data_IF_741169749979
#
_entry.id   IF_741169749979
#
_cell.length_a   1.000
_cell.length_b   1.000
_cell.length_c   1.000
_cell.angle_alpha   90.00
_cell.angle_beta   90.00
_cell.angle_gamma   90.00
#
_symmetry.space_group_name_H-M   'P 1'
#
loop_
_entity.id
_entity.type
_entity.pdbx_description
1 polymer ?
#
# COMPACT_ATOMS: atom_id res chain seq x y z
N UNK A 1 24.18 -35.54 2.12
CA UNK A 1 22.21 -35.31 1.93
C UNK A 1 22.14 -34.88 3.49
N UNK A 2 22.57 -33.55 4.17
CA UNK A 2 21.97 -32.90 5.53
C UNK A 2 20.95 -31.98 5.15
N UNK A 3 19.78 -32.51 6.26
CA UNK A 3 18.47 -32.21 5.94
C UNK A 3 18.93 -31.15 7.02
N UNK A 4 18.92 -29.55 6.57
CA UNK A 4 18.45 -28.42 7.10
C UNK A 4 17.21 -28.19 7.54
N UNK A 5 16.44 -28.68 8.57
CA UNK A 5 15.71 -28.22 9.24
C UNK A 5 15.57 -27.11 9.34
N UNK A 6 14.93 -25.96 8.84
CA UNK A 6 14.56 -24.85 8.73
C UNK A 6 13.66 -24.61 10.27
N UNK A 7 14.24 -24.83 11.40
CA UNK A 7 13.15 -24.62 12.64
C UNK A 7 12.89 -22.65 12.29
N UNK A 8 11.78 -22.59 11.70
CA UNK A 8 10.78 -21.33 12.27
C UNK A 8 10.46 -21.20 13.37
N UNK A 9 11.82 -20.57 14.45
CA UNK A 9 11.62 -20.05 15.64
C UNK A 9 10.72 -18.96 15.92
N UNK A 10 9.31 -18.77 15.72
CA UNK A 10 8.27 -18.51 15.67
C UNK A 10 8.14 -18.12 16.85
N UNK A 11 8.45 -16.78 17.51
CA UNK A 11 8.79 -16.26 18.62
C UNK A 11 7.57 -15.93 19.33
N UNK A 12 6.90 -16.94 19.88
CA UNK A 12 5.89 -16.95 20.64
C UNK A 12 5.83 -16.02 21.36
N UNK A 13 4.88 -14.89 21.49
CA UNK A 13 4.85 -13.81 22.02
C UNK A 13 3.65 -14.20 22.95
N UNK A 14 3.55 -13.59 24.32
CA UNK A 14 2.46 -13.92 25.40
C UNK A 14 2.26 -12.85 25.85
N UNK A 15 0.89 -12.67 26.36
CA UNK A 15 0.16 -11.82 27.03
C UNK A 15 0.15 -11.91 28.45
N UNK A 16 0.64 -11.55 29.55
CA UNK A 16 0.18 -11.81 30.88
C UNK A 16 -1.07 -11.47 31.18
N UNK A 17 -1.52 -12.58 32.03
CA UNK A 17 -2.53 -12.82 32.78
C UNK A 17 -3.55 -11.62 33.18
N UNK A 18 -2.40 -10.58 33.90
CA UNK A 18 -2.71 -9.34 35.03
C UNK A 18 -3.16 -8.23 33.45
N UNK A 19 -2.87 -8.59 32.46
CA UNK A 19 -3.06 -7.33 31.42
C UNK A 19 -4.33 -8.25 30.70
N UNK A 20 -4.67 -9.52 30.95
CA UNK A 20 -5.92 -9.75 30.48
C UNK A 20 -6.77 -9.87 31.41
N UNK A 21 -6.42 -9.95 32.67
CA UNK A 21 -7.72 -9.56 33.84
C UNK A 21 -8.32 -8.13 33.68
N UNK A 22 -7.11 -7.42 33.14
CA UNK A 22 -7.39 -5.85 32.59
C UNK A 22 -8.77 -5.57 31.44
N UNK A 23 -8.19 -6.29 30.05
CA UNK A 23 -8.31 -6.21 29.10
C UNK A 23 -10.03 -7.05 28.92
N UNK A 24 -10.45 -8.18 29.80
CA UNK A 24 -11.20 -8.72 30.37
C UNK A 24 -12.04 -8.08 31.37
N UNK A 25 -11.97 -7.05 32.19
CA UNK A 25 -12.54 -5.99 33.14
C UNK A 25 -12.71 -7.86 34.51
N UNK A 26 -12.09 -8.24 34.74
CA UNK A 26 -12.15 -9.11 35.36
C UNK A 26 -11.03 -9.43 36.73
N UNK A 27 -11.42 -9.42 37.87
CA UNK A 27 -10.22 -9.66 38.42
C UNK A 27 -9.14 -10.69 38.42
N UNK A 28 -7.79 -10.20 38.48
CA UNK A 28 -6.97 -11.08 38.35
C UNK A 28 -7.23 -12.68 38.86
N UNK A 29 -7.20 -12.73 40.15
CA UNK A 29 -7.48 -14.19 41.32
C UNK A 29 -8.73 -14.69 40.47
N UNK A 30 -9.79 -14.37 39.86
CA UNK A 30 -10.81 -15.18 39.15
C UNK A 30 -10.50 -15.37 37.69
N UNK A 31 -9.41 -14.98 37.15
CA UNK A 31 -9.16 -15.22 36.04
C UNK A 31 -8.21 -16.65 36.44
N UNK A 32 -7.26 -16.21 37.25
CA UNK A 32 -6.49 -17.65 37.88
C UNK A 32 -7.14 -18.46 38.01
N UNK A 33 -8.41 -18.35 38.73
CA UNK A 33 -8.92 -19.67 39.05
C UNK A 33 -9.65 -20.78 37.65
N UNK A 34 -10.40 -19.53 36.46
CA UNK A 34 -10.51 -19.61 35.38
C UNK A 34 -9.60 -20.93 34.75
N UNK A 35 -8.30 -20.20 34.79
CA UNK A 35 -6.53 -21.06 34.15
C UNK A 35 -7.04 -22.33 34.56
N UNK A 36 -6.82 -22.24 35.89
CA UNK A 36 -6.72 -23.38 36.61
C UNK A 36 -7.40 -24.45 36.42
N UNK A 37 -8.91 -24.34 36.27
CA UNK A 37 -9.83 -24.98 35.53
C UNK A 37 -9.38 -25.57 34.71
N UNK A 38 -9.10 -25.04 33.54
CA UNK A 38 -8.80 -25.43 31.81
C UNK A 38 -7.55 -26.86 32.42
N UNK A 39 -6.75 -25.80 32.92
CA UNK A 39 -5.26 -26.78 33.48
C UNK A 39 -6.04 -28.03 34.12
N UNK A 40 -6.82 -28.47 34.70
CA UNK A 40 -7.42 -29.48 35.34
C UNK A 40 -7.95 -30.59 34.13
N UNK A 41 -8.52 -29.93 33.39
CA UNK A 41 -8.84 -30.73 32.22
C UNK A 41 -8.24 -31.08 30.91
N UNK A 42 -7.15 -29.97 30.96
CA UNK A 42 -6.24 -30.70 30.30
C UNK A 42 -5.07 -32.02 30.66
N UNK A 43 -4.49 -31.80 32.07
CA UNK A 43 -4.50 -33.08 33.11
C UNK A 43 -4.69 -34.31 32.50
N UNK A 44 -5.90 -34.05 32.92
CA UNK A 44 -6.84 -35.73 32.31
C UNK A 44 -6.82 -35.87 31.27
N UNK A 45 -6.72 -35.07 30.07
CA UNK A 45 -6.65 -35.48 28.93
C UNK A 45 -5.61 -35.09 27.76
N UNK A 46 -4.77 -37.07 27.82
CA UNK A 46 -3.29 -36.47 27.22
C UNK A 46 -3.16 -36.24 25.92
N UNK A 47 -4.08 -35.89 25.02
CA UNK A 47 -4.20 -35.26 23.78
C UNK A 47 -3.79 -33.62 23.63
N UNK A 48 -3.64 -32.58 25.22
CA UNK A 48 -3.87 -31.54 24.89
C UNK A 48 -3.08 -31.29 26.14
N UNK A 49 -1.88 -29.90 25.18
CA UNK A 49 -0.77 -30.13 26.33
C UNK A 49 -0.90 -28.46 26.54
N UNK A 50 -0.65 -27.88 28.11
CA UNK A 50 -1.12 -27.62 28.57
C UNK A 50 -0.50 -26.16 28.10
N UNK A 51 0.83 -26.06 28.29
CA UNK A 51 1.86 -24.97 27.65
C UNK A 51 1.91 -24.57 26.26
N UNK A 52 0.86 -25.40 25.21
CA UNK A 52 0.44 -24.89 24.27
C UNK A 52 -0.56 -23.51 24.05
N UNK A 53 -0.87 -23.31 25.44
CA UNK A 53 -1.80 -22.26 25.90
C UNK A 53 -1.23 -21.43 27.43
N UNK A 54 -0.94 -21.83 28.08
CA UNK A 54 -0.89 -21.24 29.56
C UNK A 54 0.19 -21.54 29.82
N UNK A 55 1.29 -20.89 30.24
CA UNK A 55 2.70 -20.94 30.72
C UNK A 55 2.88 -20.47 32.18
N UNK A 56 3.46 -20.94 33.33
CA UNK A 56 3.43 -20.32 34.38
C UNK A 56 4.44 -19.83 34.47
N UNK A 57 4.31 -18.54 35.60
CA UNK A 57 5.13 -17.76 35.63
C UNK A 57 4.90 -16.88 36.85
N UNK A 58 5.68 -16.00 37.75
CA UNK A 58 5.32 -15.33 39.12
C UNK A 58 5.83 -13.77 38.72
N UNK A 59 4.99 -12.52 39.21
CA UNK A 59 5.02 -11.34 39.55
C UNK A 59 5.78 -11.07 40.74
N UNK A 60 6.02 -9.63 41.04
CA UNK A 60 6.25 -9.44 42.24
C UNK A 60 5.09 -8.09 42.32
N UNK A 61 4.20 -8.65 43.55
CA UNK A 61 3.15 -7.39 43.90
C UNK A 61 3.94 -6.08 44.12
N UNK A 62 2.82 -5.08 45.07
CA UNK A 62 3.48 -3.87 45.59
C UNK A 62 4.26 -3.99 47.05
N UNK A 63 3.83 -5.29 47.69
CA UNK A 63 4.53 -4.84 48.83
C UNK A 63 5.82 -5.96 48.66
N UNK A 64 6.56 -6.28 47.70
CA UNK A 64 7.38 -7.09 46.53
C UNK A 64 7.45 -8.54 47.30
N UNK A 65 6.09 -8.73 47.08
CA UNK A 65 6.00 -10.67 47.90
C UNK A 65 5.73 -10.94 45.86
N UNK A 66 6.30 -12.63 46.15
CA UNK A 66 6.26 -13.42 44.80
C UNK A 66 4.92 -14.15 44.78
N UNK A 67 3.89 -13.18 43.44
CA UNK A 67 2.77 -13.40 43.38
C UNK A 67 2.55 -14.51 41.86
N UNK A 68 1.80 -15.48 41.66
CA UNK A 68 1.58 -16.38 40.55
C UNK A 68 1.42 -15.74 39.77
N UNK A 69 1.38 -15.64 38.45
CA UNK A 69 0.67 -15.13 37.01
C UNK A 69 1.19 -16.30 35.96
N UNK A 70 0.14 -16.38 34.97
CA UNK A 70 0.30 -17.22 33.72
C UNK A 70 0.31 -15.69 32.69
N UNK A 71 1.61 -16.60 31.44
CA UNK A 71 1.49 -16.45 30.22
C UNK A 71 0.77 -17.04 28.90
N UNK A 72 -0.07 -16.15 28.48
CA UNK A 72 -0.91 -16.38 27.97
C UNK A 72 -0.60 -16.65 26.14
N UNK A 73 -0.79 -17.66 25.47
CA UNK A 73 -0.37 -17.35 23.99
C UNK A 73 -1.87 -17.22 23.47
N UNK A 74 -1.66 -16.92 21.97
CA UNK A 74 -2.80 -16.48 21.13
C UNK A 74 -4.45 -17.77 21.66
N UNK A 75 -3.55 -19.05 21.43
CA UNK A 75 -4.71 -20.22 21.57
C UNK A 75 -5.13 -20.03 23.65
N UNK A 76 -4.34 -19.23 24.27
CA UNK A 76 -4.64 -19.58 25.23
C UNK A 76 -6.04 -18.13 25.54
N UNK A 77 -5.33 -16.54 25.13
CA UNK A 77 -6.49 -16.08 25.27
C UNK A 77 -8.15 -16.47 24.12
N UNK A 78 -7.61 -16.79 23.34
CA UNK A 78 -8.95 -17.20 22.39
C UNK A 78 -9.64 -18.26 23.47
N UNK A 79 -9.14 -19.53 24.43
CA UNK A 79 -9.99 -20.01 25.10
C UNK A 79 -11.07 -19.47 26.15
N UNK A 80 -9.98 -18.31 26.82
CA UNK A 80 -10.42 -17.63 27.69
C UNK A 80 -11.79 -16.78 27.08
N UNK A 81 -11.47 -16.32 25.62
CA UNK A 81 -12.60 -15.43 24.91
C UNK A 81 -14.08 -16.67 25.00
N UNK A 82 -13.77 -17.48 24.35
CA UNK A 82 -15.07 -18.32 24.30
C UNK A 82 -15.55 -18.25 25.74
N UNK A 83 -15.23 -18.72 26.88
CA UNK A 83 -15.88 -18.65 28.16
C UNK A 83 -16.91 -17.07 28.53
N UNK A 84 -16.57 -16.11 27.58
CA UNK A 84 -17.09 -14.74 27.85
C UNK A 84 -18.52 -14.91 27.01
N UNK A 85 -19.70 -14.48 27.52
CA UNK A 85 -20.48 -14.05 26.13
C UNK A 85 -20.74 -12.78 26.26
N UNK A 86 -21.97 -12.25 24.96
CA UNK A 86 -22.16 -11.38 24.61
C UNK A 86 -20.72 -9.82 24.38
N UNK A 87 -20.81 -9.12 24.56
CA UNK A 87 -20.26 -7.98 24.14
C UNK A 87 -19.11 -8.15 24.26
N UNK A 88 -18.75 -8.31 25.84
CA UNK A 88 -17.30 -8.34 26.59
C UNK A 88 -16.52 -9.79 26.13
N UNK A 89 -17.10 -10.57 25.02
CA UNK A 89 -16.37 -11.61 24.87
C UNK A 89 -15.91 -11.11 23.04
N UNK A 90 -16.54 -10.31 22.59
CA UNK A 90 -16.34 -9.41 21.41
C UNK A 90 -14.78 -8.54 21.47
N UNK A 91 -15.23 -7.58 22.73
CA UNK A 91 -14.47 -6.80 23.13
C UNK A 91 -13.26 -7.42 23.27
N UNK A 92 -12.95 -7.97 24.27
CA UNK A 92 -11.74 -8.97 24.78
C UNK A 92 -11.37 -9.82 23.36
N UNK A 93 -11.85 -10.36 22.19
CA UNK A 93 -11.45 -11.01 21.36
C UNK A 93 -10.60 -9.78 19.88
N UNK A 94 -11.18 -8.80 20.03
CA UNK A 94 -10.64 -7.71 19.34
C UNK A 94 -9.14 -6.93 20.03
N UNK A 95 -9.34 -6.98 21.24
CA UNK A 95 -8.28 -6.53 22.46
C UNK A 95 -6.78 -7.12 22.41
N UNK A 96 -7.08 -8.42 22.27
CA UNK A 96 -5.87 -9.49 22.28
C UNK A 96 -5.46 -9.67 20.80
N UNK A 97 -6.45 -9.59 20.04
CA UNK A 97 -5.70 -9.84 18.37
C UNK A 97 -4.77 -8.66 18.21
N UNK A 98 -5.46 -7.28 18.17
CA UNK A 98 -4.57 -6.05 18.39
C UNK A 98 -3.22 -5.89 18.81
N UNK A 99 -2.91 -6.65 20.28
CA UNK A 99 -2.11 -7.04 21.10
C UNK A 99 -1.09 -7.62 20.41
N UNK A 100 -1.22 -8.60 19.74
CA UNK A 100 -0.51 -9.37 19.26
C UNK A 100 -0.27 -9.09 17.75
N UNK A 101 -0.87 -8.45 17.20
CA UNK A 101 -0.57 -7.73 15.66
C UNK A 101 0.56 -6.52 16.15
N UNK A 102 0.23 -5.96 17.50
CA UNK A 102 1.09 -4.72 17.68
C UNK A 102 2.34 -5.78 18.32
N UNK A 103 2.50 -6.32 18.84
CA UNK A 103 3.97 -7.57 19.31
C UNK A 103 4.40 -8.14 18.23
N UNK A 104 4.03 -8.29 17.01
CA UNK A 104 4.47 -9.14 15.65
C UNK A 104 5.08 -7.76 15.13
N UNK A 105 4.21 -6.67 15.48
CA UNK A 105 5.35 -5.42 14.10
C UNK A 105 6.44 -4.37 15.13
N UNK A 106 6.24 -4.76 16.46
CA UNK A 106 7.11 -4.85 17.17
C UNK A 106 8.81 -5.08 16.93
N UNK A 107 8.59 -6.36 16.58
CA UNK A 107 9.46 -7.53 16.67
C UNK A 107 10.08 -7.26 15.35
N UNK A 108 9.48 -7.32 14.03
CA UNK A 108 10.04 -6.73 12.97
C UNK A 108 10.26 -4.99 12.60
N UNK A 109 10.23 -4.37 13.53
CA UNK A 109 11.25 -3.24 14.01
C UNK A 109 12.91 -3.44 13.54
N UNK A 110 13.49 -2.98 12.70
CA UNK A 110 15.10 -3.36 12.93
C UNK A 110 15.60 -2.71 14.18
N UNK A 111 15.84 -4.06 15.26
CA UNK A 111 16.98 -3.73 16.41
C UNK A 111 17.94 -3.03 16.06
N UNK A 112 18.00 -1.83 16.77
CA UNK A 112 19.37 -1.06 16.09
C UNK A 112 20.71 -1.57 16.56
N UNK A 113 21.40 -1.90 15.15
CA UNK A 113 22.68 -2.63 15.32
C UNK A 113 23.55 -2.31 17.09
N UNK A 114 23.75 -2.91 17.53
CA UNK A 114 24.45 -2.37 18.64
C UNK A 114 26.11 -2.06 18.78
N UNK A 115 26.57 -2.64 17.63
CA UNK A 115 28.25 -2.51 17.37
C UNK A 115 27.95 -1.90 15.90
N UNK A 116 29.04 -1.11 15.37
CA UNK A 116 29.17 -0.38 14.28
C UNK A 116 29.39 -1.84 13.05
N UNK A 117 29.95 -2.92 13.49
CA UNK A 117 29.91 -3.91 12.33
C UNK A 117 28.16 -4.74 11.61
N UNK A 118 27.58 -4.83 13.03
CA UNK A 118 25.94 -4.90 12.87
C UNK A 118 25.42 -3.82 12.04
N UNK A 119 25.89 -2.77 12.15
CA UNK A 119 25.41 -1.62 11.26
C UNK A 119 25.72 -1.16 10.13
N UNK A 120 26.95 -1.75 9.57
CA UNK A 120 27.41 -1.97 8.46
C UNK A 120 26.65 -3.11 7.11
N UNK A 121 26.78 -4.52 8.03
CA UNK A 121 26.07 -5.43 7.73
C UNK A 121 24.58 -5.24 7.11
N UNK A 122 23.96 -4.97 7.75
CA UNK A 122 22.40 -4.19 7.65
C UNK A 122 22.49 -3.24 6.64
N UNK A 123 23.23 -2.01 6.81
CA UNK A 123 23.57 -1.29 5.41
C UNK A 123 23.84 -2.04 4.03
N UNK A 124 24.33 -2.66 4.43
CA UNK A 124 24.57 -4.40 3.04
C UNK A 124 23.93 -4.46 2.74
N UNK A 125 23.33 -5.43 3.45
CA UNK A 125 21.75 -5.81 3.19
C UNK A 125 20.55 -5.10 2.62
N UNK A 126 20.15 -3.88 3.20
CA UNK A 126 19.59 -3.07 2.66
C UNK A 126 20.15 -2.48 1.22
N UNK A 127 21.21 -1.95 0.97
CA UNK A 127 21.55 -1.67 -0.38
C UNK A 127 21.39 -2.53 -0.94
N UNK A 128 21.53 -3.68 -1.01
CA UNK A 128 21.54 -5.01 -2.16
C UNK A 128 19.76 -5.10 -1.95
N UNK A 129 18.81 -5.22 -0.84
CA UNK A 129 17.32 -5.24 -0.98
C UNK A 129 17.07 -4.03 -2.19
N UNK A 130 17.83 -2.86 -1.95
CA UNK A 130 17.48 -1.79 -2.80
C UNK A 130 17.42 -2.11 -4.40
N UNK A 131 18.79 -2.29 -4.36
CA UNK A 131 19.22 -2.75 -5.61
C UNK A 131 18.57 -3.52 -6.39
N UNK A 132 18.27 -5.00 -5.95
CA UNK A 132 17.35 -5.96 -6.11
C UNK A 132 16.04 -5.59 -7.05
N UNK A 133 15.32 -4.65 -5.87
CA UNK A 133 14.07 -4.02 -6.43
C UNK A 133 14.51 -3.44 -7.58
N UNK A 134 14.97 -2.39 -7.57
CA UNK A 134 15.15 -1.41 -8.63
C UNK A 134 15.83 -2.09 -10.26
N UNK A 135 16.70 -3.51 -10.03
CA UNK A 135 16.93 -4.34 -11.02
C UNK A 135 15.39 -4.76 -11.33
N UNK A 136 14.81 -5.13 -10.26
CA UNK A 136 13.26 -5.69 -10.68
C UNK A 136 12.22 -4.83 -11.37
N UNK A 137 12.75 -3.00 -10.88
CA UNK A 137 11.48 -2.45 -11.54
C UNK A 137 12.48 -2.05 -13.35
N UNK A 138 13.80 -2.00 -13.42
CA UNK A 138 14.39 -1.62 -14.65
C UNK A 138 13.98 -3.05 -16.04
N UNK A 139 13.83 -4.28 -14.63
CA UNK A 139 13.52 -5.47 -15.81
C UNK A 139 11.98 -5.57 -15.91
N UNK A 140 11.12 -4.89 -15.44
CA UNK A 140 9.52 -4.66 -15.41
C UNK A 140 9.53 -3.48 -16.42
N UNK A 141 10.67 -2.51 -16.47
CA UNK A 141 10.49 -1.48 -17.11
C UNK A 141 9.99 -1.23 -18.91
N UNK A 142 10.32 -2.74 -19.82
CA UNK A 142 9.78 -2.64 -20.53
C UNK A 142 8.13 -2.97 -21.00
N UNK A 143 7.37 -3.22 -19.53
CA UNK A 143 6.02 -2.94 -19.79
C UNK A 143 5.36 -1.51 -19.43
N UNK A 144 5.80 -0.23 -19.06
CA UNK A 144 5.71 0.79 -18.92
C UNK A 144 6.07 1.87 -20.01
N UNK A 145 7.48 0.98 -20.59
CA UNK A 145 8.25 1.96 -21.56
C UNK A 145 7.45 1.78 -23.04
N UNK A 146 6.21 0.99 -23.11
CA UNK A 146 5.52 1.30 -24.42
C UNK A 146 4.14 2.39 -24.34
N UNK A 147 4.17 3.18 -23.37
CA UNK A 147 3.44 4.32 -23.63
C UNK A 147 4.42 5.59 -23.42
N UNK A 148 5.67 5.45 -23.48
CA UNK A 148 6.40 7.12 -23.52
C UNK A 148 7.28 6.71 -24.74
N UNK A 149 7.33 5.71 -25.06
CA UNK A 149 8.07 5.84 -26.31
C UNK A 149 7.24 6.07 -27.40
N UNK A 150 6.86 7.39 -27.33
CA UNK A 150 6.33 7.95 -28.84
C UNK A 150 6.66 9.68 -28.90
N UNK A 151 7.73 10.07 -28.76
CA UNK A 151 8.52 11.51 -28.88
C UNK A 151 7.69 12.65 -28.42
N UNK A 152 7.73 13.17 -27.55
CA UNK A 152 7.53 14.63 -26.86
C UNK A 152 8.39 15.28 -28.52
N UNK A 153 7.43 15.92 -29.07
CA UNK A 153 7.71 16.87 -29.92
C UNK A 153 8.08 18.02 -29.21
N UNK A 154 9.32 18.82 -29.14
CA UNK A 154 9.90 19.16 -27.77
C UNK A 154 8.73 20.90 -28.27
N UNK A 155 8.19 21.25 -27.43
CA UNK A 155 7.91 22.57 -27.39
C UNK A 155 6.09 22.13 -28.05
N UNK A 156 5.24 20.99 -28.09
CA UNK A 156 4.00 20.60 -28.36
C UNK A 156 3.20 20.06 -27.08
N UNK A 157 1.96 20.70 -26.96
CA UNK A 157 1.06 20.16 -25.85
C UNK A 157 -0.43 19.81 -26.57
N UNK A 158 -0.89 18.75 -25.42
CA UNK A 158 -2.19 17.92 -26.20
C UNK A 158 -3.05 18.65 -26.35
N UNK A 159 -4.46 18.16 -27.00
CA UNK A 159 -5.71 19.47 -27.13
C UNK A 159 -6.01 19.95 -26.13
N UNK A 160 -6.48 18.77 -24.52
CA UNK A 160 -6.19 18.93 -23.59
C UNK A 160 -6.17 20.23 -22.60
N UNK A 161 -4.48 20.09 -22.71
CA UNK A 161 -3.66 21.24 -21.89
C UNK A 161 -4.06 22.46 -22.79
N UNK A 162 -4.01 22.19 -24.40
CA UNK A 162 -3.94 23.83 -25.12
C UNK A 162 -5.64 24.31 -24.70
N UNK A 163 -6.73 23.69 -24.31
CA UNK A 163 -8.12 23.79 -23.84
C UNK A 163 -8.07 24.39 -22.39
N UNK A 164 -7.11 24.19 -21.81
CA UNK A 164 -7.07 24.66 -20.10
C UNK A 164 -6.54 25.69 -20.34
N UNK A 165 -5.34 25.81 -21.03
CA UNK A 165 -4.79 27.26 -20.96
C UNK A 165 -5.83 28.52 -21.50
N UNK A 166 -6.17 27.76 -22.41
CA UNK A 166 -7.23 28.82 -23.36
C UNK A 166 -8.77 29.14 -22.00
N UNK A 167 -8.74 28.52 -21.00
CA UNK A 167 -9.70 28.87 -20.31
C UNK A 167 -11.24 28.09 -20.68
N UNK A 168 -10.97 26.97 -21.31
CA UNK A 168 -11.81 25.90 -21.63
C UNK A 168 -11.71 24.58 -21.07
N UNK A 169 -13.21 24.33 -21.16
CA UNK A 169 -13.48 22.74 -19.88
C UNK A 169 -12.66 21.66 -20.52
N UNK A 170 -12.48 20.90 -21.61
CA UNK A 170 -12.44 20.33 -22.51
C UNK A 170 -11.81 20.27 -23.27
N UNK A 171 -10.90 19.42 -24.09
CA UNK A 171 -10.32 19.13 -25.37
C UNK A 171 -11.70 19.18 -26.22
N UNK A 172 -12.61 18.42 -25.97
CA UNK A 172 -14.61 18.67 -26.85
C UNK A 172 -14.62 19.64 -27.16
N UNK A 173 -14.66 20.73 -26.16
CA UNK A 173 -15.34 22.04 -26.20
C UNK A 173 -14.14 22.70 -27.61
N UNK A 174 -12.71 22.87 -26.96
CA UNK A 174 -11.64 23.31 -28.13
C UNK A 174 -12.26 22.58 -29.84
N UNK A 175 -12.47 21.65 -29.65
CA UNK A 175 -12.53 20.47 -31.06
C UNK A 175 -13.73 20.89 -31.64
N UNK A 176 -15.00 21.29 -30.71
CA UNK A 176 -15.90 21.04 -31.35
C UNK A 176 -16.01 22.93 -32.01
N UNK A 177 -15.15 23.86 -31.14
CA UNK A 177 -15.08 25.46 -31.71
C UNK A 177 -14.52 25.77 -32.86
N UNK A 178 -13.38 24.78 -32.93
CA UNK A 178 -12.57 24.84 -33.85
C UNK A 178 -13.26 24.03 -35.18
N UNK A 179 -13.97 22.85 -35.07
CA UNK A 179 -14.67 22.33 -35.96
C UNK A 179 -15.73 23.23 -36.42
N UNK A 180 -16.64 23.91 -35.59
CA UNK A 180 -17.71 25.15 -36.40
C UNK A 180 -16.98 26.14 -36.86
N UNK A 181 -15.54 26.41 -36.70
CA UNK A 181 -14.98 27.04 -37.47
C UNK A 181 -14.64 26.36 -39.01
N UNK A 182 -14.39 25.62 -39.15
CA UNK A 182 -13.60 24.69 -40.09
C UNK A 182 -12.43 24.84 -40.17
N UNK A 183 -12.06 24.59 -39.07
CA UNK A 183 -10.43 24.68 -39.22
C UNK A 183 -9.76 23.33 -39.12
N UNK A 184 -10.34 22.49 -38.11
CA UNK A 184 -10.59 21.08 -37.89
C UNK A 184 -11.46 20.12 -38.27
N UNK A 185 -11.33 18.87 -38.99
CA UNK A 185 -12.53 17.72 -38.82
C UNK A 185 -11.86 16.51 -38.73
N UNK A 186 -13.03 15.63 -38.46
CA UNK A 186 -12.55 14.37 -37.96
C UNK A 186 -12.92 13.42 -39.19
N UNK A 187 -11.82 12.79 -38.82
CA UNK A 187 -11.44 11.71 -40.18
C UNK A 187 -12.53 10.61 -39.75
N UNK A 188 -12.72 9.57 -41.06
CA UNK A 188 -13.38 8.69 -40.75
C UNK A 188 -11.90 7.30 -39.91
N UNK A 189 -11.23 7.91 -39.80
CA UNK A 189 -10.55 6.76 -39.44
C UNK A 189 -10.02 6.84 -37.72
N UNK A 190 -10.66 8.56 -37.43
CA UNK A 190 -10.73 8.49 -35.77
C UNK A 190 -9.88 9.58 -34.97
N UNK A 191 -9.49 10.49 -36.44
CA UNK A 191 -8.57 12.18 -35.82
C UNK A 191 -8.83 12.98 -36.05
N UNK A 192 -8.43 13.90 -35.47
CA UNK A 192 -8.81 15.33 -35.49
C UNK A 192 -7.67 15.46 -36.95
N UNK A 193 -7.95 16.41 -37.96
CA UNK A 193 -6.81 16.56 -38.48
C UNK A 193 -7.26 18.10 -39.24
N UNK A 194 -6.50 19.20 -39.79
CA UNK A 194 -6.63 20.42 -39.83
C UNK A 194 -7.46 20.36 -41.57
N UNK A 195 -8.17 21.04 -41.88
CA UNK A 195 -8.86 21.22 -43.19
C UNK A 195 -7.70 22.06 -44.36
N UNK A 196 -7.98 22.31 -45.80
CA UNK A 196 -7.09 22.16 -46.44
C UNK A 196 -6.97 23.47 -46.20
N UNK A 197 -7.79 24.49 -46.06
CA UNK A 197 -7.33 25.68 -45.70
C UNK A 197 -6.80 26.61 -45.02
N UNK A 198 -6.19 25.55 -43.55
CA UNK A 198 -5.21 25.80 -42.62
C UNK A 198 -4.32 24.83 -42.70
N UNK A 199 -3.96 24.32 -43.99
CA UNK A 199 -2.57 23.65 -44.34
C UNK A 199 -0.91 24.31 -43.31
N UNK A 200 -1.20 26.25 -43.28
CA UNK A 200 -0.35 26.50 -42.59
C UNK A 200 0.06 26.34 -41.66
N UNK A 201 -1.15 25.82 -40.64
CA UNK A 201 -1.27 25.50 -39.25
C UNK A 201 -0.25 23.80 -39.07
N UNK A 202 0.46 23.62 -39.81
CA UNK A 202 1.34 22.33 -39.85
C UNK A 202 2.28 22.77 -40.44
N UNK A 203 2.19 23.52 -41.73
CA UNK A 203 3.78 23.95 -42.42
C UNK A 203 4.42 24.64 -41.42
N UNK A 204 3.74 25.40 -40.89
CA UNK A 204 4.42 26.61 -39.82
C UNK A 204 4.69 26.01 -38.77
N UNK A 205 4.75 24.70 -38.26
CA UNK A 205 4.76 24.53 -36.84
C UNK A 205 3.81 24.57 -35.85
N UNK A 206 2.70 25.42 -35.98
CA UNK A 206 1.68 25.73 -35.07
C UNK A 206 0.70 24.46 -34.48
N UNK A 207 0.44 23.05 -35.37
CA UNK A 207 0.21 22.17 -35.14
C UNK A 207 1.19 21.21 -35.62
N UNK A 208 0.83 19.76 -34.36
CA UNK A 208 1.69 18.55 -35.16
C UNK A 208 1.22 17.91 -34.91
N UNK A 209 1.08 16.31 -35.47
CA UNK A 209 0.80 14.98 -35.37
C UNK A 209 1.72 13.91 -34.75
N UNK A 210 1.12 13.41 -33.73
CA UNK A 210 1.65 12.51 -32.91
C UNK A 210 0.45 10.26 -33.69
N UNK A 211 1.47 9.86 -34.26
CA UNK A 211 0.85 8.55 -34.62
C UNK A 211 0.61 7.70 -33.41
N UNK A 212 -0.46 7.35 -33.68
CA UNK A 212 -1.35 6.15 -32.74
C UNK A 212 -1.12 5.10 -33.29
N UNK A 213 -2.00 3.75 -32.09
CA UNK A 213 -1.71 2.31 -32.31
C UNK A 213 -3.47 2.48 -33.81
N UNK A 214 -3.15 1.68 -34.47
CA UNK A 214 -4.14 1.12 -35.42
C UNK A 214 -3.89 2.88 -36.87
N UNK A 215 -3.30 3.39 -36.68
CA UNK A 215 -2.99 4.25 -37.84
C UNK A 215 -3.89 5.88 -37.54
N UNK A 216 -4.11 6.06 -36.36
CA UNK A 216 -4.86 7.17 -35.93
C UNK A 216 -3.55 8.12 -35.71
N UNK A 217 -4.40 9.52 -35.59
CA UNK A 217 -3.62 10.59 -35.41
C UNK A 217 -3.83 11.42 -34.03
N UNK A 218 -2.99 11.83 -33.35
CA UNK A 218 -3.08 12.78 -32.04
C UNK A 218 -2.92 14.19 -32.59
N UNK A 219 -3.54 14.79 -32.89
CA UNK A 219 -3.13 16.63 -32.88
C UNK A 219 -2.73 16.80 -31.24
N UNK A 220 -1.22 17.97 -31.89
CA UNK A 220 -0.51 18.57 -30.69
C UNK A 220 -0.45 19.85 -31.19
N UNK A 221 -0.40 20.81 -30.20
CA UNK A 221 -0.44 22.67 -30.46
C UNK A 221 0.70 23.10 -30.03
N UNK A 222 1.24 23.43 -30.72
CA UNK A 222 2.77 24.51 -30.21
C UNK A 222 2.44 25.58 -29.23
N UNK A 223 3.25 26.28 -28.69
CA UNK A 223 2.97 27.55 -27.83
C UNK A 223 1.91 28.40 -28.73
N UNK A 224 2.77 29.16 -29.71
CA UNK A 224 2.49 29.69 -31.02
C UNK A 224 1.46 29.01 -31.77
N UNK A 225 0.99 27.93 -31.27
CA UNK A 225 -0.58 27.48 -31.77
C UNK A 225 -1.43 27.47 -31.31
N UNK A 226 -0.93 27.48 -30.00
CA UNK A 226 -2.06 27.92 -28.77
C UNK A 226 -2.14 29.59 -29.08
N UNK A 227 -1.71 30.89 -29.47
CA UNK A 227 -1.70 31.97 -29.60
C UNK A 227 -2.83 31.80 -30.58
N UNK A 228 -2.23 31.39 -32.01
CA UNK A 228 -3.18 31.25 -33.05
C UNK A 228 -4.25 30.76 -33.61
N UNK A 229 -4.41 29.63 -32.39
CA UNK A 229 -6.11 29.32 -32.16
C UNK A 229 -7.04 30.60 -31.40
N UNK A 230 -6.23 30.45 -30.16
CA UNK A 230 -6.74 32.04 -29.67
C UNK A 230 -7.11 32.93 -30.29
N UNK A 231 -6.95 33.46 -31.02
CA UNK A 231 -7.44 34.40 -32.50
C UNK A 231 -8.20 33.87 -33.36
N UNK A 232 -8.58 32.61 -33.61
CA UNK A 232 -9.25 31.76 -34.18
C UNK A 232 -10.62 32.13 -33.72
N UNK A 233 -10.76 31.46 -32.43
CA UNK A 233 -11.70 31.64 -31.73
C UNK A 233 -12.63 32.65 -30.98
N UNK A 234 -11.59 33.66 -31.53
CA UNK A 234 -11.95 34.93 -30.78
C UNK A 234 -11.70 35.07 -29.09
N UNK A 235 -10.91 34.73 -28.55
CA UNK A 235 -10.62 34.13 -26.91
C UNK A 235 -9.12 35.52 -26.71
N UNK A 236 -8.83 36.13 -27.96
CA UNK A 236 -7.69 37.26 -27.51
C UNK A 236 -8.38 38.30 -26.64
N UNK A 237 -7.34 38.90 -25.84
CA UNK A 237 -7.72 40.06 -25.32
C UNK A 237 -7.48 41.70 -26.13
#
# INVERSE_FOLDING_TARGET
>A
MTNELSVNQQEVNYIDSLEVAEMTGKRHADLLRTIDGYLEVFLTNGKVRSLDYFVTAKYLDLKGEPRRKYLLTRKGCELVANKMTGEKGILFTVAYIDRFHEMEKAVQQPTLPTTYKEALLQLVEQVEATEKLQAQLDEQAPAIAYHEKVLDIEGFTTMESTAKQLGLRSAQQLNNLLRQLKVIYYTKKGSWVHTANYSYLKDEAYIGYKPLEKGKLQMLVSQKGTQEIASLIGITE
#
